data_IF_340698502468
#
_entry.id   IF_340698502468
#
_cell.length_a   1.000
_cell.length_b   1.000
_cell.length_c   1.000
_cell.angle_alpha   90.00
_cell.angle_beta   90.00
_cell.angle_gamma   90.00
#
_symmetry.space_group_name_H-M   'P 1'
#
loop_
_entity.id
_entity.type
_entity.pdbx_description
1 polymer ?
#
# COMPACT_ATOMS: atom_id res chain seq x y z
N UNK A 1 10.27 7.12 5.72
CA UNK A 1 9.22 6.49 5.19
C UNK A 1 8.28 6.11 5.92
N UNK A 2 7.33 6.21 5.69
CA UNK A 2 5.87 6.12 6.52
C UNK A 2 5.35 4.43 6.37
N UNK A 3 4.32 4.31 7.23
CA UNK A 3 3.57 3.00 6.96
C UNK A 3 2.59 3.66 6.08
N UNK A 4 1.66 2.85 5.53
CA UNK A 4 0.21 3.22 4.21
C UNK A 4 -0.85 3.76 5.35
N UNK A 5 -0.77 3.37 6.19
CA UNK A 5 -2.15 3.22 7.42
C UNK A 5 -1.66 4.81 7.60
N UNK A 6 -0.89 5.54 7.61
CA UNK A 6 -0.08 6.68 8.27
C UNK A 6 -0.57 8.17 7.34
N UNK A 7 -0.57 7.26 5.79
CA UNK A 7 -0.73 8.46 4.89
C UNK A 7 -2.24 8.82 4.76
N UNK A 8 -1.96 10.63 4.63
CA UNK A 8 -3.43 10.84 4.81
C UNK A 8 -4.08 10.51 3.34
N UNK A 9 -5.77 10.73 3.28
CA UNK A 9 -6.22 10.37 1.53
C UNK A 9 -5.48 11.67 0.88
N UNK A 10 -5.41 11.03 -0.27
CA UNK A 10 -5.01 12.02 -1.38
C UNK A 10 -3.22 11.98 -1.58
N UNK A 11 -2.71 11.16 -0.74
CA UNK A 11 -0.90 11.38 -0.58
C UNK A 11 -0.53 10.54 -1.64
N UNK A 12 0.29 10.97 -2.78
CA UNK A 12 0.65 10.34 -3.48
C UNK A 12 2.75 9.76 -2.84
N UNK A 13 2.63 8.76 -3.19
CA UNK A 13 4.46 8.57 -2.94
C UNK A 13 4.95 7.26 -4.13
N UNK A 14 6.14 7.25 -3.66
CA UNK A 14 6.19 5.63 -3.59
C UNK A 14 6.46 4.71 -3.06
N UNK A 15 6.49 3.44 -3.07
CA UNK A 15 6.65 1.98 -2.42
C UNK A 15 8.12 2.25 -2.14
N UNK A 16 8.66 1.94 -0.69
CA UNK A 16 10.04 2.23 -0.37
C UNK A 16 10.30 0.60 -0.34
N UNK A 17 9.38 -0.28 0.40
CA UNK A 17 9.34 -1.75 1.23
C UNK A 17 8.01 -1.97 1.77
N UNK A 18 8.25 -3.51 1.58
CA UNK A 18 6.92 -4.37 2.15
C UNK A 18 7.62 -5.47 3.25
N UNK A 19 6.81 -5.39 4.12
CA UNK A 19 7.31 -5.89 5.14
C UNK A 19 6.13 -7.56 5.66
N UNK A 20 6.60 -8.26 6.23
CA UNK A 20 6.26 -9.61 6.63
C UNK A 20 7.58 -10.44 6.22
N UNK A 21 6.73 -11.43 6.09
CA UNK A 21 7.29 -12.88 5.97
C UNK A 21 7.47 -13.02 4.53
N UNK A 22 8.16 -14.27 3.68
CA UNK A 22 8.06 -14.08 2.16
C UNK A 22 6.92 -14.17 1.36
N UNK A 23 6.27 -15.39 2.47
CA UNK A 23 4.97 -16.04 1.34
C UNK A 23 4.21 -14.45 1.61
N UNK A 24 3.97 -13.38 2.83
CA UNK A 24 3.02 -11.95 2.50
C UNK A 24 3.60 -11.39 1.53
N UNK A 25 4.92 -11.22 1.55
CA UNK A 25 5.48 -10.11 0.63
C UNK A 25 5.39 -10.81 -0.67
N UNK A 26 5.44 -11.51 -1.04
CA UNK A 26 5.47 -12.40 -2.76
C UNK A 26 4.04 -12.13 -2.93
N UNK A 27 2.80 -12.49 -1.76
CA UNK A 27 1.51 -12.28 -2.08
C UNK A 27 1.24 -10.53 -2.66
N UNK A 28 1.73 -9.92 -1.65
CA UNK A 28 1.52 -8.28 -1.65
C UNK A 28 2.25 -7.71 -3.17
N UNK A 29 3.81 -8.42 -3.34
CA UNK A 29 4.12 -8.03 -4.73
C UNK A 29 3.34 -8.19 -5.83
N UNK A 30 2.61 -9.68 -6.05
CA UNK A 30 1.48 -10.07 -7.16
C UNK A 30 0.72 -9.04 -7.31
N UNK A 31 0.24 -8.53 -6.50
CA UNK A 31 -0.45 -7.76 -6.29
C UNK A 31 -0.29 -6.22 -7.15
N UNK A 32 0.94 -5.85 -7.08
CA UNK A 32 1.71 -4.94 -7.51
C UNK A 32 2.06 -3.89 -6.74
N UNK A 33 2.30 -4.14 -5.12
CA UNK A 33 2.92 -3.60 -4.42
C UNK A 33 4.55 -3.90 -4.30
N UNK A 34 4.69 -3.21 -5.14
CA UNK A 34 6.52 -3.32 -5.54
C UNK A 34 7.03 -2.40 -5.43
N UNK A 35 8.83 -2.90 -4.58
CA UNK A 35 9.01 -1.05 -3.83
C UNK A 35 9.27 -0.56 -5.21
N UNK A 36 9.96 0.80 -5.32
CA UNK A 36 9.85 1.66 -6.53
C UNK A 36 8.65 1.73 -7.20
N UNK A 37 7.52 1.60 -7.45
CA UNK A 37 6.42 1.46 -7.73
C UNK A 37 5.35 2.92 -7.11
N UNK A 38 4.92 3.70 -7.95
CA UNK A 38 4.54 4.98 -7.31
C UNK A 38 2.88 4.03 -6.99
N UNK A 39 2.08 4.98 -5.79
CA UNK A 39 1.14 4.63 -4.86
C UNK A 39 0.34 5.82 -4.65
N UNK A 40 -0.58 5.68 -4.56
CA UNK A 40 -1.74 7.18 -3.78
C UNK A 40 -3.33 6.87 -2.95
N UNK A 41 -3.36 7.02 -2.04
CA UNK A 41 -4.22 6.85 -0.92
C UNK A 41 -5.16 7.49 -1.33
N UNK A 42 -6.34 6.58 -1.95
CA UNK A 42 -7.82 7.51 -2.74
C UNK A 42 -8.77 7.54 -1.13
N UNK A 43 -8.53 6.43 -1.03
CA UNK A 43 -9.85 6.57 0.67
C UNK A 43 -9.50 5.74 1.68
N UNK A 44 -10.67 5.95 2.61
CA UNK A 44 -10.71 5.37 3.93
C UNK A 44 -11.99 4.97 3.96
N UNK A 45 -12.27 3.83 4.11
CA UNK A 45 -13.98 3.10 4.23
C UNK A 45 -13.75 2.19 5.30
N UNK A 46 -14.09 2.46 6.68
CA UNK A 46 -14.31 1.63 7.91
C UNK A 46 -12.53 1.21 7.95
N UNK A 47 -12.31 -0.48 7.78
CA UNK A 47 -11.22 -0.74 8.24
C UNK A 47 -10.28 -0.91 6.70
N UNK A 48 -10.96 -0.66 5.42
CA UNK A 48 -10.40 -0.64 4.92
C UNK A 48 -9.68 0.81 3.91
N UNK A 49 -8.15 0.69 3.06
CA UNK A 49 -7.78 1.57 2.48
C UNK A 49 -8.26 1.55 1.35
N UNK A 50 -8.37 2.38 0.32
CA UNK A 50 -8.40 2.62 -0.97
C UNK A 50 -7.40 2.92 -1.49
N UNK A 51 -6.54 2.28 -2.54
CA UNK A 51 -5.15 2.73 -2.90
C UNK A 51 -5.25 2.79 -4.27
N UNK A 52 -4.35 3.28 -5.35
CA UNK A 52 -3.91 3.48 -6.87
C UNK A 52 -2.57 3.29 -7.04
N UNK A 53 -2.63 1.99 -7.52
CA UNK A 53 -1.12 1.27 -8.18
C UNK A 53 -1.28 0.81 -9.16
N UNK A 54 -0.59 1.38 -10.32
CA UNK A 54 -0.32 1.28 -11.74
C UNK A 54 -1.32 1.37 -11.81
N UNK A 55 -1.97 2.42 -12.03
CA UNK A 55 -3.61 2.37 -12.12
C UNK A 55 -4.78 1.57 -12.52
N UNK A 56 -4.36 1.32 -10.95
CA UNK A 56 -5.85 -0.45 -10.84
C UNK A 56 -5.78 0.15 -9.04
N UNK A 57 -7.38 0.33 -8.72
CA UNK A 57 -7.83 0.30 -7.58
C UNK A 57 -8.06 -0.80 -6.95
N UNK A 58 -7.29 -0.82 -5.73
CA UNK A 58 -7.11 -1.90 -4.70
C UNK A 58 -7.47 -1.54 -3.61
N UNK A 59 -8.78 -2.40 -3.06
CA UNK A 59 -9.16 -2.19 -1.36
C UNK A 59 -7.92 -3.17 -0.75
N UNK A 60 -7.78 -2.51 0.60
CA UNK A 60 -6.45 -3.35 1.46
C UNK A 60 -7.05 -3.02 2.62
N UNK A 61 -7.20 -4.18 3.54
CA UNK A 61 -7.35 -4.13 4.73
C UNK A 61 -6.14 -2.67 5.72
N UNK A 62 -6.28 -2.65 6.74
CA UNK A 62 -5.11 -1.98 7.81
C UNK A 62 -4.05 -2.90 7.87
N UNK A 63 -4.97 -3.91 8.31
CA UNK A 63 -3.34 -4.74 8.53
C UNK A 63 -2.33 -4.77 7.44
N UNK A 64 -2.90 -4.67 5.96
CA UNK A 64 -2.45 -5.31 4.78
C UNK A 64 -1.40 -3.75 4.81
N UNK A 65 -2.22 -2.74 4.62
CA UNK A 65 -1.83 -1.52 4.66
C UNK A 65 -0.12 -1.17 5.35
N UNK A 66 -0.25 -1.81 6.50
CA UNK A 66 0.52 -1.14 7.72
C UNK A 66 1.64 -1.92 7.10
N UNK A 67 1.76 -3.01 6.99
CA UNK A 67 3.08 -3.58 6.23
C UNK A 67 3.35 -2.70 5.37
N UNK A 68 3.08 -2.00 4.47
CA UNK A 68 3.74 -1.16 3.08
C UNK A 68 4.00 -0.04 3.79
N UNK A 69 5.75 0.34 3.67
CA UNK A 69 6.05 1.13 3.38
C UNK A 69 5.96 2.20 2.40
N UNK A 70 5.95 3.51 2.46
CA UNK A 70 5.84 4.51 1.28
C UNK A 70 7.18 5.89 1.89
N UNK A 71 7.31 6.36 0.74
CA UNK A 71 8.44 7.63 0.91
C UNK A 71 7.55 8.92 -0.16
#
# INVERSE_FOLDING_TARGET
MIPLTLAPVGTAGTICKVMGNSDVRRHLEDMGFIAGTDITVISSLGENLIVNVKNVRIAISQETARRIMMI
#
